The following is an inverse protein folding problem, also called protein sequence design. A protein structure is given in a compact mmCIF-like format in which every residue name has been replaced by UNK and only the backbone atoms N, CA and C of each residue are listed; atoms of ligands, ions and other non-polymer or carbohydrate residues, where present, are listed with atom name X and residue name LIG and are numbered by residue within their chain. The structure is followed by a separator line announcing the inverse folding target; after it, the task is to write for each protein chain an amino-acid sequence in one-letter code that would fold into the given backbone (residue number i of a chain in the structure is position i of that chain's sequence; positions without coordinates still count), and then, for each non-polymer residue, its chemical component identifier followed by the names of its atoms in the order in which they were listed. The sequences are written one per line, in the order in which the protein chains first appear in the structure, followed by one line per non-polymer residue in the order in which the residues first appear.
data_IF_097184818981
#
_entry.id   IF_097184818981
#
_cell.length_a   1.000
_cell.length_b   1.000
_cell.length_c   1.000
_cell.angle_alpha   90.00
_cell.angle_beta   90.00
_cell.angle_gamma   90.00
#
_symmetry.space_group_name_H-M   'P 1'
#
loop_
_entity.id
_entity.type
_entity.pdbx_description
1 polymer ?
#
# COMPACT_ATOMS: atom_id res chain seq x y z
N UNK A 1 12.22 -23.23 -6.44
CA UNK A 1 11.96 -21.69 -6.62
C UNK A 1 10.75 -21.50 -7.92
N UNK A 2 9.68 -20.76 -7.14
CA UNK A 2 8.18 -20.85 -7.62
C UNK A 2 8.26 -19.65 -8.82
N UNK A 3 8.35 -19.94 -9.90
CA UNK A 3 8.56 -18.76 -11.07
C UNK A 3 6.96 -18.14 -11.38
N UNK A 4 5.86 -18.13 -10.32
CA UNK A 4 4.88 -17.25 -10.44
C UNK A 4 5.13 -16.39 -9.66
N UNK A 5 5.21 -17.01 -8.52
CA UNK A 5 5.88 -16.40 -7.24
C UNK A 5 6.53 -15.16 -7.40
N UNK A 6 7.75 -15.22 -8.15
CA UNK A 6 8.53 -14.23 -8.67
C UNK A 6 8.01 -13.11 -9.57
N UNK A 7 7.29 -13.78 -10.67
CA UNK A 7 7.01 -12.70 -11.65
C UNK A 7 5.82 -12.24 -10.75
N UNK A 8 5.04 -12.60 -10.33
CA UNK A 8 3.90 -11.92 -9.49
C UNK A 8 4.19 -10.72 -8.13
N UNK A 9 5.28 -11.42 -7.27
CA UNK A 9 5.66 -10.35 -6.46
C UNK A 9 6.58 -9.41 -7.06
N UNK A 10 7.35 -9.27 -8.09
CA UNK A 10 8.06 -8.47 -8.48
C UNK A 10 6.61 -7.69 -9.14
N UNK A 11 6.18 -8.28 -9.73
CA UNK A 11 5.51 -7.31 -10.90
C UNK A 11 4.33 -5.69 -9.85
N UNK A 12 3.85 -6.49 -8.43
CA UNK A 12 3.17 -5.88 -7.66
C UNK A 12 3.96 -5.42 -6.35
N UNK A 13 5.67 -5.88 -6.55
CA UNK A 13 5.99 -4.27 -5.81
C UNK A 13 6.54 -3.58 -6.40
N UNK A 14 6.58 -3.97 -8.07
CA UNK A 14 7.09 -2.40 -9.05
C UNK A 14 5.67 -1.45 -8.99
N UNK A 15 4.55 -2.36 -9.19
CA UNK A 15 3.53 -1.13 -9.36
C UNK A 15 2.96 -0.42 -8.18
N UNK A 16 2.64 -1.03 -7.01
CA UNK A 16 2.56 -0.17 -5.53
C UNK A 16 3.78 0.62 -5.18
N UNK A 17 4.93 -0.29 -5.53
CA UNK A 17 5.81 1.21 -5.50
C UNK A 17 5.70 2.51 -6.33
N UNK A 18 5.95 2.38 -7.70
CA UNK A 18 5.80 3.19 -8.52
C UNK A 18 4.78 4.11 -7.68
N UNK A 19 3.41 4.02 -7.83
CA UNK A 19 2.27 4.40 -7.20
C UNK A 19 2.33 4.90 -6.15
N UNK A 20 2.68 4.42 -4.94
CA UNK A 20 3.47 5.15 -3.84
C UNK A 20 4.17 5.89 -3.82
N UNK A 21 5.38 6.15 -4.68
CA UNK A 21 5.78 6.87 -5.22
C UNK A 21 5.57 8.39 -5.37
N UNK A 22 4.94 7.62 -6.32
CA UNK A 22 3.64 8.91 -7.08
C UNK A 22 2.95 9.90 -6.26
N UNK A 23 2.22 9.06 -5.27
CA UNK A 23 1.53 9.77 -4.32
C UNK A 23 2.45 10.43 -3.08
N UNK A 24 3.58 9.69 -2.88
CA UNK A 24 4.36 10.88 -2.22
C UNK A 24 4.71 12.15 -2.07
N UNK A 25 5.36 12.30 -4.18
CA UNK A 25 5.45 13.50 -4.68
C UNK A 25 4.19 14.25 -5.08
N UNK A 26 2.91 14.00 -4.54
CA UNK A 26 1.87 15.01 -4.26
C UNK A 26 1.17 14.71 -5.66
N UNK A 27 1.60 13.91 -6.60
CA UNK A 27 0.76 13.43 -7.69
C UNK A 27 -0.48 12.39 -7.21
N UNK A 28 -1.49 12.25 -8.14
CA UNK A 28 -2.84 11.53 -8.13
C UNK A 28 -3.77 12.03 -7.16
N UNK A 29 -3.76 13.16 -6.92
CA UNK A 29 -4.95 13.30 -5.69
C UNK A 29 -6.15 13.32 -6.97
N UNK A 30 -6.18 13.21 -8.00
CA UNK A 30 -8.11 13.02 -8.84
C UNK A 30 -8.26 11.60 -9.26
N UNK A 31 -7.34 10.94 -8.32
CA UNK A 31 -7.71 9.29 -8.46
C UNK A 31 -8.20 8.97 -6.98
N UNK A 32 -8.30 9.78 -5.53
CA UNK A 32 -8.22 9.49 -4.75
C UNK A 32 -9.90 10.01 -4.01
N UNK A 33 -10.68 9.01 -4.11
CA UNK A 33 -12.50 9.06 -3.74
C UNK A 33 -12.35 9.90 -2.52
N UNK A 34 -13.04 10.79 -2.52
CA UNK A 34 -13.40 11.07 -0.81
C UNK A 34 -14.74 10.90 -0.56
N UNK A 35 -15.05 10.67 0.11
CA UNK A 35 -16.45 10.56 0.79
C UNK A 35 -17.14 11.86 0.76
N UNK A 36 -18.32 13.09 1.12
CA UNK A 36 -18.46 14.27 1.87
C UNK A 36 -17.34 15.40 1.38
N UNK A 37 -16.60 15.44 0.55
CA UNK A 37 -16.40 16.54 0.00
C UNK A 37 -14.72 16.38 0.08
N UNK A 38 -13.60 16.53 -0.88
CA UNK A 38 -12.71 16.88 -1.18
C UNK A 38 -11.96 18.05 -1.15
N UNK A 39 -12.85 19.06 -0.47
CA UNK A 39 -12.28 20.33 -0.49
C UNK A 39 -12.09 20.18 1.45
N UNK A 40 -12.42 19.95 1.85
CA UNK A 40 -12.56 19.52 3.40
C UNK A 40 -10.85 18.93 4.01
N UNK A 41 -10.53 18.19 3.18
CA UNK A 41 -9.34 17.30 3.84
C UNK A 41 -8.41 18.03 3.34
N UNK A 42 -6.84 18.19 3.50
CA UNK A 42 -5.77 18.49 3.36
C UNK A 42 -5.16 17.33 2.71
N UNK A 43 -5.19 17.58 1.43
CA UNK A 43 -4.67 17.20 0.05
C UNK A 43 -2.88 16.42 0.42
N UNK A 44 -2.05 17.11 0.86
CA UNK A 44 -0.99 16.60 1.03
C UNK A 44 -0.95 15.30 1.99
N UNK A 45 -1.51 15.38 3.51
CA UNK A 45 -1.26 14.42 4.21
C UNK A 45 -2.34 13.38 4.06
N UNK A 46 -2.99 13.52 3.24
CA UNK A 46 -4.08 12.09 2.93
C UNK A 46 -2.92 11.77 1.45
N UNK A 47 -2.15 12.06 0.38
CA UNK A 47 -1.39 11.40 -0.38
C UNK A 47 -0.29 10.92 0.54
N UNK A 48 0.53 11.64 1.26
CA UNK A 48 1.78 11.37 1.90
C UNK A 48 1.28 9.72 2.68
N UNK A 49 -0.16 9.63 3.16
CA UNK A 49 -0.54 8.41 4.01
C UNK A 49 -0.83 7.69 2.65
N UNK A 50 -1.68 7.37 2.28
CA UNK A 50 -2.09 6.39 0.64
C UNK A 50 -0.94 6.00 0.39
N UNK A 51 0.50 6.98 -0.27
CA UNK A 51 1.94 6.93 -0.67
C UNK A 51 2.36 5.73 0.56
N UNK A 52 2.11 5.81 1.98
CA UNK A 52 3.02 5.34 2.41
C UNK A 52 2.40 3.57 2.86
N UNK A 53 0.98 3.48 2.97
CA UNK A 53 0.02 2.79 2.24
C UNK A 53 0.34 1.94 1.31
N UNK A 54 0.57 2.34 0.44
CA UNK A 54 1.04 1.43 -0.91
C UNK A 54 2.49 0.97 -0.90
N UNK A 55 3.68 1.68 -0.05
CA UNK A 55 4.86 1.10 -0.15
C UNK A 55 4.94 0.01 0.78
N UNK A 56 3.71 0.02 1.89
CA UNK A 56 3.58 -1.07 3.07
C UNK A 56 3.29 -2.36 2.31
N UNK A 57 2.06 -2.07 1.29
CA UNK A 57 1.68 -3.26 0.01
C UNK A 57 2.85 -3.60 -0.66
N UNK A 58 3.85 -3.28 -1.35
CA UNK A 58 4.63 -3.38 -1.73
C UNK A 58 5.44 -4.82 -1.56
N UNK A 59 5.77 -3.75 -0.30
CA UNK A 59 6.76 -4.55 0.84
C UNK A 59 5.97 -6.32 1.09
N UNK A 60 4.92 -5.79 1.46
CA UNK A 60 3.58 -7.10 2.32
C UNK A 60 3.34 -7.87 1.16
N UNK A 61 2.87 -7.90 0.43
CA UNK A 61 2.38 -8.28 -0.46
C UNK A 61 3.72 -8.86 -2.12
N UNK A 62 4.09 -8.00 -2.61
CA UNK A 62 5.05 -7.87 -3.64
C UNK A 62 6.30 -8.31 -2.94
N UNK A 63 7.20 -8.10 -2.38
CA UNK A 63 8.73 -8.31 -1.74
C UNK A 63 8.30 -9.58 -1.05
N UNK A 64 7.38 -9.53 0.05
CA UNK A 64 7.53 -11.50 0.39
C UNK A 64 7.10 -12.39 -0.09
N UNK A 65 6.26 -12.38 -1.50
CA UNK A 65 5.96 -13.19 -2.34
C UNK A 65 7.18 -13.14 -3.41
N UNK A 66 7.82 -12.36 -3.80
CA UNK A 66 8.99 -12.57 -4.24
C UNK A 66 9.94 -13.32 -3.66
N UNK A 67 10.30 -12.92 -2.65
CA UNK A 67 11.35 -13.58 -1.69
C UNK A 67 10.45 -15.10 -1.53
N UNK A 68 9.56 -15.16 -1.52
CA UNK A 68 8.58 -16.64 -1.20
C UNK A 68 8.77 -17.88 -2.56
N UNK A 69 9.05 -16.94 -3.53
CA UNK A 69 9.41 -17.87 -4.72
C UNK A 69 11.03 -17.90 -5.01
N UNK A 70 11.66 -17.18 -4.61
CA UNK A 70 13.34 -17.02 -4.66
C UNK A 70 13.69 -18.26 -3.99
N UNK A 71 12.69 -18.33 -2.46
CA UNK A 71 13.15 -19.45 -1.39
C UNK A 71 12.64 -20.63 -1.34
N UNK A 72 11.64 -20.68 -2.25
CA UNK A 72 10.43 -21.64 -2.47
C UNK A 72 9.73 -22.21 -0.84
N UNK A 73 9.22 -20.60 0.07
CA UNK A 73 9.28 -20.98 0.97
C UNK A 73 7.54 -20.32 0.97
N UNK A 74 6.27 -21.17 1.14
CA UNK A 74 4.69 -20.85 1.38
C UNK A 74 5.13 -20.33 2.85
N UNK A 75 5.77 -19.91 3.65
CA UNK A 75 5.95 -19.25 4.79
C UNK A 75 5.99 -18.19 4.68
N UNK A 76 7.09 -17.49 3.90
CA UNK A 76 7.01 -16.29 3.02
C UNK A 76 5.87 -15.90 2.60
N UNK A 77 5.05 -16.57 2.00
CA UNK A 77 3.61 -16.33 1.27
C UNK A 77 2.97 -15.59 2.33
N UNK A 78 2.60 -17.13 3.21
CA UNK A 78 1.35 -16.76 4.01
C UNK A 78 1.73 -15.88 4.61
N UNK A 79 3.36 -14.89 5.21
CA UNK A 79 3.45 -14.14 6.23
C UNK A 79 3.39 -13.03 5.53
N UNK A 80 3.22 -12.59 4.19
CA UNK A 80 2.87 -11.47 2.72
C UNK A 80 1.29 -11.65 3.16
N UNK A 81 0.74 -12.41 3.04
CA UNK A 81 -1.01 -12.21 3.07
C UNK A 81 -0.99 -12.19 4.73
N UNK A 82 -0.62 -12.09 5.82
CA UNK A 82 -1.45 -11.92 7.01
C UNK A 82 -0.43 -10.28 7.39
N UNK A 83 0.31 -10.02 7.00
CA UNK A 83 0.91 -8.65 6.67
C UNK A 83 -0.13 -7.89 5.50
N UNK A 84 -0.05 -8.08 4.57
CA UNK A 84 -1.23 -7.00 3.58
C UNK A 84 -2.43 -7.42 4.49
N UNK A 85 -3.10 -8.06 5.37
CA UNK A 85 -3.97 -7.98 5.46
C UNK A 85 -4.18 -7.21 7.39
N UNK A 86 -3.10 -6.99 8.00
CA UNK A 86 -2.69 -6.00 8.53
C UNK A 86 -2.92 -4.47 8.09
N UNK A 87 -1.97 -4.47 7.35
CA UNK A 87 -2.11 -3.02 6.38
C UNK A 87 -3.31 -2.59 6.01
N UNK A 88 -4.01 -3.81 5.36
CA UNK A 88 -5.48 -3.31 4.91
C UNK A 88 -6.50 -2.93 6.88
N UNK A 89 -6.20 -3.50 7.32
CA UNK A 89 -6.95 -2.97 8.84
C UNK A 89 -6.82 -1.74 9.25
N UNK A 90 -4.89 -1.47 9.71
CA UNK A 90 -4.77 -0.18 10.12
C UNK A 90 -4.84 1.00 8.73
N UNK A 91 -4.90 0.84 7.78
CA UNK A 91 -5.45 1.52 6.89
C UNK A 91 -6.48 2.14 7.31
N UNK A 92 -7.89 1.21 7.13
CA UNK A 92 -9.23 1.28 7.65
C UNK A 92 -9.33 1.92 9.04
N UNK A 93 -8.66 1.62 10.06
CA UNK A 93 -8.80 1.83 11.37
C UNK A 93 -8.18 3.63 11.43
N UNK A 94 -6.89 3.92 10.76
CA UNK A 94 -5.96 5.08 10.89
C UNK A 94 -6.45 6.32 10.05
N UNK A 95 -7.51 6.15 8.92
CA UNK A 95 -8.19 6.46 8.26
C UNK A 95 -8.98 7.28 8.76
N UNK A 96 -9.92 6.38 9.47
CA UNK A 96 -11.25 6.86 10.29
C UNK A 96 -11.25 7.53 11.53
N UNK A 97 -9.85 7.44 12.42
CA UNK A 97 -10.00 7.86 13.42
C UNK A 97 -9.22 9.50 13.76
N UNK A 98 -10.21 10.02 14.34
CA UNK A 98 -9.25 11.51 14.93
C UNK A 98 -9.39 12.49 13.90
N UNK A 99 -9.81 12.46 13.18
CA UNK A 99 -10.38 13.90 11.79
C UNK A 99 -9.11 13.93 11.07
N UNK A 100 -8.02 13.07 11.54
CA UNK A 100 -6.68 13.10 10.93
C UNK A 100 -5.98 14.50 9.50
N UNK A 101 -7.09 13.79 8.48
CA UNK A 101 -7.09 14.40 7.31
C UNK A 101 -7.76 15.49 7.23
N UNK A 102 -8.47 15.86 8.06
CA UNK A 102 -8.97 17.50 7.98
C UNK A 102 -8.42 17.94 7.96
N UNK A 103 -8.56 19.64 6.80
CA UNK A 103 -7.55 20.59 7.14
C UNK A 103 -7.90 21.51 8.62
N UNK A 104 -6.93 21.92 9.03
CA UNK A 104 -6.80 23.00 10.31
C UNK A 104 -7.18 24.53 9.66
#
# INVERSE_FOLDING_TARGET
MNAVLIVLGAMVTVVFAAVGAAFRNGRGWRYVNIIGGRERYDREKVLKFIGLVMWAFAVSMGGLWLLAGLFDSFGLFYAGLIASLAVAIFTLVYMNTGARFLKK
#
